data_IF_943846805693
#
_entry.id   IF_943846805693
#
_cell.length_a   1.000
_cell.length_b   1.000
_cell.length_c   1.000
_cell.angle_alpha   90.00
_cell.angle_beta   90.00
_cell.angle_gamma   90.00
#
_symmetry.space_group_name_H-M   'P 1'
#
loop_
_entity.id
_entity.type
_entity.pdbx_description
1 polymer ?
#
# COMPACT_ATOMS: atom_id res chain seq x y z
N UNK A 1 6.68 3.45 -18.14
CA UNK A 1 7.09 3.29 -19.82
C UNK A 1 6.68 2.41 -20.68
N UNK A 2 7.04 1.01 -20.05
CA UNK A 2 6.13 -0.54 -20.68
C UNK A 2 4.68 -0.20 -20.91
N UNK A 3 3.30 0.45 -19.71
CA UNK A 3 2.18 0.41 -19.65
C UNK A 3 2.03 1.41 -20.33
N UNK A 4 2.56 2.36 -20.95
CA UNK A 4 2.40 3.56 -21.40
C UNK A 4 2.33 3.04 -23.18
N UNK A 5 3.69 2.82 -23.57
CA UNK A 5 3.90 2.56 -24.48
C UNK A 5 2.77 1.22 -24.95
N UNK A 6 2.39 0.26 -24.28
CA UNK A 6 0.72 -0.15 -24.63
C UNK A 6 -0.09 -0.24 -25.09
N UNK A 7 0.00 0.91 -24.44
CA UNK A 7 -1.28 1.77 -25.35
C UNK A 7 -0.96 3.11 -26.24
N UNK A 8 0.05 2.95 -26.72
CA UNK A 8 1.15 3.46 -27.94
C UNK A 8 0.75 4.74 -27.05
N UNK A 9 1.14 5.13 -26.45
CA UNK A 9 1.47 6.44 -25.83
C UNK A 9 2.79 6.99 -26.07
N UNK A 10 3.50 8.04 -26.60
CA UNK A 10 4.67 8.73 -26.59
C UNK A 10 5.01 9.31 -25.13
N UNK A 11 6.47 8.56 -25.09
CA UNK A 11 7.02 8.48 -23.77
C UNK A 11 7.99 9.26 -23.88
N UNK A 12 8.33 9.83 -22.99
CA UNK A 12 9.39 10.90 -22.19
C UNK A 12 10.28 10.26 -21.03
N UNK A 13 10.97 9.70 -20.93
CA UNK A 13 11.76 9.18 -19.54
C UNK A 13 12.63 10.19 -19.20
N UNK A 14 12.67 11.20 -18.13
CA UNK A 14 13.11 12.42 -17.68
C UNK A 14 13.99 11.83 -16.22
N UNK A 15 15.34 11.83 -16.19
CA UNK A 15 15.83 11.91 -15.21
C UNK A 15 17.39 12.94 -14.60
N UNK A 16 16.83 14.42 -13.52
CA UNK A 16 17.59 14.84 -13.43
C UNK A 16 19.23 14.79 -12.84
N UNK A 17 18.73 13.34 -13.10
CA UNK A 17 20.15 13.40 -12.66
C UNK A 17 21.51 13.21 -13.55
N UNK A 18 22.49 14.43 -13.85
CA UNK A 18 23.14 14.13 -14.87
C UNK A 18 24.34 13.53 -14.99
N UNK A 19 24.50 12.58 -13.64
CA UNK A 19 25.71 11.35 -13.65
C UNK A 19 25.59 10.47 -14.30
N UNK A 20 24.02 10.01 -14.58
CA UNK A 20 23.51 8.60 -15.78
C UNK A 20 23.90 9.27 -17.10
N UNK A 21 24.35 8.03 -17.53
CA UNK A 21 24.79 7.79 -18.73
C UNK A 21 23.59 7.67 -19.51
N UNK A 22 22.96 7.92 -20.74
CA UNK A 22 21.65 7.42 -21.75
C UNK A 22 21.79 5.91 -22.12
N UNK A 23 22.47 5.57 -22.16
CA UNK A 23 23.16 4.16 -22.22
C UNK A 23 22.84 3.60 -21.06
N UNK A 24 23.10 3.81 -19.68
CA UNK A 24 22.34 2.78 -18.84
C UNK A 24 21.41 3.18 -18.45
N UNK A 25 20.68 4.28 -18.37
CA UNK A 25 19.54 4.27 -18.65
C UNK A 25 18.41 3.03 -19.54
N UNK A 26 18.92 2.89 -20.95
CA UNK A 26 18.61 2.66 -22.42
C UNK A 26 18.32 1.05 -21.83
N UNK A 27 19.56 0.46 -21.38
CA UNK A 27 19.98 -0.46 -21.04
C UNK A 27 18.97 -1.62 -19.79
N UNK A 28 18.29 -0.56 -18.91
CA UNK A 28 17.06 -1.08 -17.75
C UNK A 28 15.87 -1.20 -18.49
N UNK A 29 16.03 -0.58 -19.67
CA UNK A 29 14.34 -0.71 -20.33
C UNK A 29 13.94 -1.89 -21.19
N UNK A 30 12.86 -2.11 -21.25
CA UNK A 30 12.52 -3.58 -22.58
C UNK A 30 13.15 -3.27 -23.44
N UNK A 31 13.31 -4.50 -24.16
CA UNK A 31 14.07 -4.76 -25.51
C UNK A 31 12.77 -3.91 -26.23
N UNK A 32 13.19 -3.12 -27.87
CA UNK A 32 12.31 -2.61 -28.76
C UNK A 32 11.66 -1.35 -28.19
N UNK A 33 11.82 -0.61 -26.65
CA UNK A 33 11.18 0.27 -26.05
C UNK A 33 11.30 1.74 -27.16
N UNK A 34 10.45 2.17 -26.84
CA UNK A 34 10.89 3.91 -27.91
C UNK A 34 10.61 5.02 -27.45
N UNK A 35 11.02 4.82 -26.24
CA UNK A 35 10.71 6.17 -24.81
C UNK A 35 11.93 6.79 -25.15
N UNK A 36 11.81 8.51 -25.72
CA UNK A 36 13.02 9.17 -25.67
C UNK A 36 13.53 9.57 -24.23
N UNK A 37 15.16 9.56 -23.71
CA UNK A 37 15.69 9.60 -22.53
C UNK A 37 16.43 10.50 -22.60
N UNK A 38 15.78 11.68 -21.60
CA UNK A 38 16.06 12.90 -20.98
C UNK A 38 16.65 13.01 -19.96
N UNK A 39 18.28 13.34 -19.79
CA UNK A 39 18.75 13.23 -18.75
C UNK A 39 19.08 14.84 -18.83
N UNK A 40 19.74 15.17 -16.84
CA UNK A 40 19.81 16.29 -16.67
C UNK A 40 18.95 17.42 -16.79
N UNK A 41 18.86 18.59 -17.90
CA UNK A 41 18.32 19.62 -17.46
C UNK A 41 17.04 19.02 -18.07
N UNK A 42 15.77 19.49 -17.56
CA UNK A 42 14.47 19.25 -18.27
C UNK A 42 14.00 20.45 -19.66
N UNK A 43 13.53 19.71 -20.71
CA UNK A 43 13.08 20.32 -21.99
C UNK A 43 12.43 21.07 -21.91
N UNK A 44 12.05 22.60 -21.02
CA UNK A 44 10.75 23.52 -21.27
C UNK A 44 10.26 23.66 -22.45
N UNK A 45 11.18 23.72 -23.51
CA UNK A 45 10.46 24.26 -24.55
C UNK A 45 9.52 23.11 -25.20
N UNK A 46 9.55 21.99 -24.22
CA UNK A 46 8.38 20.53 -25.02
C UNK A 46 7.10 20.50 -24.16
N UNK A 47 6.88 21.74 -23.10
CA UNK A 47 6.13 21.57 -22.21
C UNK A 47 4.32 21.60 -22.65
N UNK A 48 4.38 22.23 -23.85
CA UNK A 48 3.38 21.98 -25.02
C UNK A 48 3.11 21.01 -25.44
N UNK A 49 4.04 19.98 -25.47
CA UNK A 49 3.84 18.33 -25.74
C UNK A 49 3.19 17.75 -25.04
N UNK A 50 3.80 18.23 -23.42
CA UNK A 50 3.52 17.16 -22.31
C UNK A 50 1.73 16.64 -22.20
N UNK A 51 0.88 15.94 -22.31
CA UNK A 51 -0.63 15.63 -22.20
C UNK A 51 -0.23 15.44 -20.52
N UNK A 52 0.62 14.71 -19.73
CA UNK A 52 0.96 13.96 -18.41
C UNK A 52 2.23 14.50 -17.97
N UNK A 53 2.52 14.33 -16.62
CA UNK A 53 3.58 14.04 -15.75
C UNK A 53 3.48 12.89 -14.88
N UNK A 54 4.14 11.39 -15.17
CA UNK A 54 4.11 10.70 -13.98
C UNK A 54 5.05 10.46 -13.38
N UNK A 55 5.11 10.58 -11.50
CA UNK A 55 6.17 10.76 -11.11
C UNK A 55 6.53 9.27 -10.09
N UNK A 56 7.89 8.78 -10.46
CA UNK A 56 8.20 8.08 -9.68
C UNK A 56 8.30 8.22 -8.00
N UNK A 57 7.77 7.11 -7.11
CA UNK A 57 7.42 7.46 -5.50
C UNK A 57 8.50 8.35 -4.92
N UNK A 58 10.11 8.21 -5.65
CA UNK A 58 10.92 9.06 -5.11
C UNK A 58 11.43 9.89 -5.27
N UNK A 59 10.46 10.87 -6.32
CA UNK A 59 10.22 12.39 -6.61
C UNK A 59 9.98 12.75 -6.19
N UNK A 60 10.18 13.87 -5.51
CA UNK A 60 9.54 15.07 -4.49
C UNK A 60 8.35 15.81 -5.55
N UNK A 61 7.29 16.04 -5.11
CA UNK A 61 6.00 16.87 -5.67
C UNK A 61 6.53 18.39 -5.76
N UNK A 62 7.54 18.86 -4.57
CA UNK A 62 7.37 20.18 -4.42
C UNK A 62 8.63 20.59 -5.66
N UNK A 63 9.60 20.13 -6.38
CA UNK A 63 10.40 20.41 -7.33
C UNK A 63 9.89 21.22 -8.26
N UNK A 64 10.69 22.07 -8.72
CA UNK A 64 10.46 23.44 -9.69
C UNK A 64 8.95 22.87 -11.23
N UNK A 65 9.96 21.66 -11.70
CA UNK A 65 9.56 20.82 -12.62
C UNK A 65 8.02 20.51 -12.54
N UNK A 66 7.98 20.04 -11.65
CA UNK A 66 6.40 19.27 -11.34
C UNK A 66 5.57 20.16 -10.51
N UNK A 67 5.99 21.57 -9.77
CA UNK A 67 5.18 22.65 -9.83
C UNK A 67 4.50 23.33 -10.90
N UNK A 68 5.61 23.83 -11.89
CA UNK A 68 5.99 24.22 -13.19
C UNK A 68 4.86 23.35 -14.13
N UNK A 69 4.67 22.12 -14.07
CA UNK A 69 3.88 21.28 -15.19
C UNK A 69 2.11 21.77 -14.26
N UNK A 70 2.14 21.62 -13.18
CA UNK A 70 0.95 21.85 -12.44
C UNK A 70 0.64 23.08 -12.40
N UNK A 71 1.29 24.12 -12.73
CA UNK A 71 0.56 25.45 -12.97
C UNK A 71 0.14 25.50 -14.55
N UNK A 72 1.07 24.88 -15.40
CA UNK A 72 0.75 24.46 -16.70
C UNK A 72 -0.68 24.05 -17.38
N UNK A 73 -1.03 23.50 -15.60
CA UNK A 73 -2.40 22.24 -15.90
C UNK A 73 -2.08 21.32 -16.36
N UNK A 74 -1.22 20.48 -16.41
CA UNK A 74 -0.89 19.51 -16.76
C UNK A 74 -0.78 18.43 -15.66
N UNK A 75 -1.99 17.47 -15.83
CA UNK A 75 -1.86 16.31 -14.67
C UNK A 75 -0.85 15.93 -14.05
N UNK A 76 -0.52 15.97 -13.08
CA UNK A 76 0.50 15.41 -12.51
C UNK A 76 0.01 13.96 -11.49
N UNK A 77 0.95 12.73 -12.47
CA UNK A 77 -0.14 11.49 -11.40
C UNK A 77 1.53 10.63 -11.15
N UNK A 78 0.82 9.79 -10.05
CA UNK A 78 2.17 8.75 -9.01
C UNK A 78 1.94 7.59 -10.15
N UNK A 79 2.88 6.83 -9.77
CA UNK A 79 2.84 5.32 -10.30
C UNK A 79 1.66 4.43 -10.13
N UNK A 80 1.33 4.90 -8.29
CA UNK A 80 -0.19 3.91 -8.56
C UNK A 80 -1.52 4.22 -8.87
N UNK A 81 -1.48 5.43 -9.22
CA UNK A 81 -2.58 6.10 -10.05
C UNK A 81 -2.80 5.60 -11.36
N UNK A 82 -1.48 5.65 -12.23
CA UNK A 82 -1.36 5.29 -13.42
C UNK A 82 -1.74 3.63 -13.33
N UNK A 83 -1.07 2.59 -12.59
CA UNK A 83 -1.38 1.21 -12.50
C UNK A 83 -2.90 1.27 -12.72
N UNK A 84 -3.36 1.52 -11.38
CA UNK A 84 -4.54 2.01 -10.62
C UNK A 84 -5.89 1.83 -11.94
N UNK A 85 -5.55 2.86 -13.00
CA UNK A 85 -6.40 2.89 -14.42
C UNK A 85 -6.05 1.47 -14.95
N UNK A 86 -5.40 1.22 -14.93
CA UNK A 86 -5.28 -0.22 -15.88
C UNK A 86 -5.13 -1.42 -15.47
N UNK A 87 -5.28 -1.65 -14.16
CA UNK A 87 -5.32 -2.89 -13.14
C UNK A 87 -6.85 -3.19 -13.35
N UNK A 88 -7.01 -4.56 -13.32
CA UNK A 88 -8.83 -4.84 -13.31
C UNK A 88 -8.98 -6.10 -11.78
N UNK A 89 -10.10 -6.06 -11.33
CA UNK A 89 -10.24 -7.02 -9.99
C UNK A 89 -10.57 -5.70 -8.88
N UNK A 90 -10.40 -6.52 -7.77
CA UNK A 90 -10.67 -5.69 -6.25
C UNK A 90 -9.44 -5.19 -5.83
N UNK A 91 -9.22 -4.22 -5.08
CA UNK A 91 -7.33 -3.17 -4.39
C UNK A 91 -8.26 -3.67 -2.78
N UNK A 92 -6.84 -4.13 -2.51
CA UNK A 92 -7.41 -4.08 -1.20
C UNK A 92 -5.52 -3.37 -0.23
N UNK A 93 -5.63 -1.88 -0.04
CA UNK A 93 -4.53 -1.32 0.11
C UNK A 93 -3.87 -0.78 1.61
N UNK A 94 -2.88 -1.13 1.46
CA UNK A 94 -2.13 -0.98 3.04
C UNK A 94 -1.09 0.04 3.12
N UNK A 95 -1.43 1.15 3.82
CA UNK A 95 -0.80 2.41 4.47
C UNK A 95 0.01 1.99 6.10
N UNK A 96 0.38 3.26 6.21
CA UNK A 96 1.26 3.14 7.76
C UNK A 96 2.27 3.68 8.11
N UNK A 97 2.89 3.86 9.00
CA UNK A 97 4.50 3.74 9.72
C UNK A 97 4.84 3.01 9.71
N UNK A 98 4.49 2.03 9.80
CA UNK A 98 5.09 0.73 10.54
C UNK A 98 4.80 -0.21 10.17
N UNK A 99 4.54 -1.77 10.24
CA UNK A 99 3.60 -2.83 9.68
C UNK A 99 3.40 -2.90 8.26
N UNK A 100 3.96 -2.35 7.86
CA UNK A 100 3.23 -2.37 6.61
C UNK A 100 3.67 -3.67 5.42
N UNK A 101 4.59 -3.56 5.75
CA UNK A 101 5.03 -5.13 4.94
C UNK A 101 4.66 -6.76 5.47
N UNK A 102 4.67 -6.25 6.50
CA UNK A 102 4.19 -7.80 7.72
C UNK A 102 2.95 -7.87 7.15
N UNK A 103 1.94 -7.06 7.30
CA UNK A 103 0.05 -7.19 6.72
C UNK A 103 -0.11 -7.40 5.32
N UNK A 104 0.84 -6.84 4.67
CA UNK A 104 0.42 -6.73 3.24
C UNK A 104 1.09 -8.29 3.27
N UNK A 105 1.96 -9.11 3.37
CA UNK A 105 3.12 -9.99 2.78
C UNK A 105 1.24 -11.25 3.25
N UNK A 106 1.04 -10.95 4.87
CA UNK A 106 0.24 -11.65 5.62
C UNK A 106 -1.08 -11.64 4.68
N UNK A 107 -1.88 -10.71 4.33
CA UNK A 107 -2.89 -10.76 3.84
C UNK A 107 -2.72 -11.04 2.22
N UNK A 108 -1.65 -10.67 1.56
CA UNK A 108 -1.26 -11.82 0.10
C UNK A 108 -1.20 -13.40 0.58
N UNK A 109 -0.78 -13.13 1.56
CA UNK A 109 -0.51 -15.17 1.44
C UNK A 109 -1.94 -15.47 1.84
N UNK A 110 -3.02 -14.82 2.79
CA UNK A 110 -4.47 -15.14 2.73
C UNK A 110 -4.75 -15.12 1.67
N UNK A 111 -4.80 -14.09 1.21
CA UNK A 111 -5.92 -13.95 -0.44
C UNK A 111 -5.28 -15.13 -1.37
N UNK A 112 -4.08 -15.55 -1.56
CA UNK A 112 -3.71 -16.44 -2.09
C UNK A 112 -4.26 -18.06 -1.79
N UNK A 113 -4.35 -18.29 -0.27
CA UNK A 113 -5.41 -19.03 -0.07
C UNK A 113 -6.78 -19.13 -0.51
N UNK A 114 -7.62 -18.28 -1.00
CA UNK A 114 -8.67 -18.15 -0.97
C UNK A 114 -8.82 -17.57 -2.94
N UNK A 115 -8.15 -17.33 -3.74
CA UNK A 115 -7.98 -16.42 -4.63
C UNK A 115 -7.37 -17.01 -5.74
N UNK A 116 -7.18 -17.70 -6.90
CA UNK A 116 -6.02 -17.98 -8.04
C UNK A 116 -5.43 -17.11 -8.66
N UNK A 117 -5.82 -15.69 -8.14
CA UNK A 117 -4.93 -14.56 -9.02
C UNK A 117 -5.16 -12.96 -8.12
N UNK A 118 -3.76 -13.75 -7.50
CA UNK A 118 -3.41 -12.21 -6.25
C UNK A 118 -2.12 -11.73 -7.00
N UNK A 119 -1.75 -10.81 -6.74
CA UNK A 119 -0.63 -10.12 -7.36
C UNK A 119 -0.61 -9.09 -5.73
N UNK A 120 0.60 -9.30 -5.26
CA UNK A 120 1.31 -8.80 -4.26
C UNK A 120 2.21 -7.35 -4.56
N UNK A 121 1.85 -6.27 -4.64
CA UNK A 121 2.87 -4.92 -5.77
C UNK A 121 2.99 -3.58 -4.69
N UNK A 122 3.14 -2.69 -5.12
CA UNK A 122 3.73 -1.43 -4.74
C UNK A 122 5.05 -1.07 -3.94
N UNK A 123 5.11 -0.77 -2.64
CA UNK A 123 6.40 -0.33 -1.82
C UNK A 123 7.24 -1.25 -1.51
N UNK A 124 6.74 -2.73 -1.77
CA UNK A 124 6.77 -4.12 -1.94
C UNK A 124 6.56 -5.09 -3.24
N UNK A 125 7.08 -6.24 -3.32
CA UNK A 125 6.87 -6.81 -4.49
C UNK A 125 7.26 -6.52 -5.81
N UNK A 126 6.57 -6.46 -6.79
CA UNK A 126 6.19 -5.80 -8.14
C UNK A 126 5.85 -4.97 -8.08
N UNK A 127 6.65 -3.66 -9.01
CA UNK A 127 5.94 -2.41 -9.19
C UNK A 127 4.54 -2.46 -9.74
N UNK A 128 3.24 -2.02 -9.71
CA UNK A 128 2.19 -1.74 -9.21
C UNK A 128 1.92 -2.31 -11.35
N UNK A 129 2.54 -1.03 -11.73
CA UNK A 129 2.50 -0.50 -13.02
C UNK A 129 3.30 -1.54 -14.09
N UNK A 130 4.10 -2.81 -13.54
CA UNK A 130 4.20 -3.96 -13.77
C UNK A 130 3.12 -4.85 -14.25
N UNK A 131 2.83 -5.08 -13.28
CA UNK A 131 1.69 -6.16 -13.05
C UNK A 131 0.19 -5.95 -13.38
N UNK A 132 -0.47 -4.74 -13.41
CA UNK A 132 -1.46 -4.13 -13.95
C UNK A 132 -2.06 -4.61 -15.11
N UNK A 133 -1.41 -4.93 -16.30
CA UNK A 133 -1.35 -5.33 -17.94
C UNK A 133 -2.22 -7.09 -17.42
N UNK A 134 -1.50 -7.58 -16.50
CA UNK A 134 -1.41 -9.09 -16.59
C UNK A 134 -3.10 -9.42 -15.78
N UNK A 135 -3.46 -8.38 -15.17
CA UNK A 135 -4.79 -8.35 -14.36
C UNK A 135 -6.09 -8.74 -14.93
N UNK A 136 -6.81 -9.04 -14.37
CA UNK A 136 -8.31 -9.71 -14.81
C UNK A 136 -9.57 -9.23 -14.07
N UNK A 137 -11.15 -9.27 -14.16
CA UNK A 137 -11.69 -8.75 -13.46
C UNK A 137 -11.94 -9.77 -12.06
N UNK A 138 -10.94 -11.11 -11.82
CA UNK A 138 -11.09 -11.86 -11.00
C UNK A 138 -10.29 -12.01 -10.09
N UNK A 139 -9.20 -10.88 -10.28
CA UNK A 139 -7.46 -10.58 -9.82
C UNK A 139 -7.88 -10.20 -8.10
N UNK A 140 -7.12 -9.60 -7.61
CA UNK A 140 -7.35 -9.07 -6.67
C UNK A 140 -5.61 -9.05 -6.14
N UNK A 141 -5.84 -7.73 -6.29
CA UNK A 141 -4.40 -7.09 -5.60
C UNK A 141 -4.20 -6.31 -4.30
N UNK A 142 -3.38 -7.15 -3.58
CA UNK A 142 -3.10 -6.77 -2.29
C UNK A 142 -1.66 -5.36 -2.24
N UNK A 143 -2.40 -4.54 -2.54
CA UNK A 143 -0.94 -3.22 -2.19
C UNK A 143 -0.05 -2.43 -1.10
N UNK A 144 1.04 -2.17 -0.95
CA UNK A 144 1.60 -1.82 0.02
C UNK A 144 1.96 -0.57 -0.90
N UNK A 145 1.24 0.51 0.14
CA UNK A 145 1.34 2.26 -0.32
C UNK A 145 1.73 2.90 0.18
N UNK A 146 3.05 3.68 -0.18
CA UNK A 146 3.69 4.43 0.79
C UNK A 146 2.85 6.06 1.07
N UNK A 147 3.76 6.74 1.63
CA UNK A 147 2.87 8.33 1.70
C UNK A 147 3.39 9.12 0.79
N UNK A 148 4.38 8.67 -0.02
CA UNK A 148 4.78 9.46 -1.47
C UNK A 148 4.13 9.25 -2.45
N UNK A 149 3.65 7.54 -2.21
CA UNK A 149 3.05 7.36 -3.78
C UNK A 149 1.14 8.23 -3.15
N UNK A 150 1.03 8.38 -2.41
CA UNK A 150 -0.73 8.93 -1.88
C UNK A 150 -0.14 10.25 -1.97
N UNK A 151 0.52 10.84 -2.26
CA UNK A 151 0.53 12.08 -2.69
C UNK A 151 -0.21 12.37 -4.09
N UNK A 152 0.41 11.82 -4.87
CA UNK A 152 -0.81 11.99 -6.72
C UNK A 152 -1.63 11.07 -7.06
N UNK A 153 -2.71 10.75 -5.92
CA UNK A 153 -3.51 9.99 -6.45
C UNK A 153 -4.74 10.49 -6.60
N UNK A 154 -5.52 10.76 -7.69
CA UNK A 154 -7.30 11.25 -8.14
C UNK A 154 -8.17 10.34 -7.94
N UNK A 155 -7.83 9.29 -8.44
CA UNK A 155 -9.23 8.50 -8.33
C UNK A 155 -8.78 6.52 -8.20
N UNK A 156 -7.78 6.53 -7.52
CA UNK A 156 -7.53 5.25 -6.61
C UNK A 156 -8.18 5.29 -5.60
N UNK A 157 -8.92 4.16 -5.46
CA UNK A 157 -10.08 3.52 -4.88
C UNK A 157 -10.24 1.99 -4.76
N UNK A 158 -9.42 1.81 -3.36
CA UNK A 158 -9.24 0.48 -2.95
C UNK A 158 -10.48 -0.14 -2.10
N UNK A 159 -11.54 -1.26 -2.71
CA UNK A 159 -12.20 -1.68 -1.95
C UNK A 159 -12.18 -1.89 -0.60
N UNK A 160 -11.23 -2.17 0.12
CA UNK A 160 -10.66 -2.69 1.52
C UNK A 160 -9.14 -1.55 1.66
N UNK A 161 -9.48 -0.31 2.61
CA UNK A 161 -7.90 0.28 3.03
C UNK A 161 -7.29 -0.13 4.29
N UNK A 162 -6.32 0.50 4.89
CA UNK A 162 -5.63 0.25 5.92
C UNK A 162 -4.88 1.07 6.37
N UNK A 163 -4.87 1.78 7.34
CA UNK A 163 -4.13 2.67 8.04
C UNK A 163 -3.71 2.39 9.26
N UNK A 164 -1.96 1.31 9.88
CA UNK A 164 -2.00 0.45 10.83
C UNK A 164 -1.50 1.72 11.79
N UNK A 165 -0.83 2.68 11.62
CA UNK A 165 -0.39 3.50 12.92
C UNK A 165 -0.13 4.62 11.99
N UNK A 166 -0.14 6.02 13.07
CA UNK A 166 0.96 7.22 12.35
C UNK A 166 1.77 7.68 13.38
N UNK A 167 2.90 7.50 13.40
CA UNK A 167 4.12 8.05 14.41
C UNK A 167 5.36 8.82 13.70
N UNK A 168 6.09 9.91 13.95
CA UNK A 168 6.51 10.64 13.14
C UNK A 168 7.96 10.39 12.33
N UNK A 169 7.34 10.54 10.84
CA UNK A 169 8.11 9.81 10.22
C UNK A 169 8.53 10.63 8.93
N UNK A 170 9.54 10.65 7.75
CA UNK A 170 9.53 11.46 6.49
C UNK A 170 9.38 12.80 6.62
N UNK A 171 9.50 13.51 8.00
CA UNK A 171 9.42 14.89 8.11
C UNK A 171 10.40 15.54 7.00
N UNK A 172 11.51 15.25 6.63
CA UNK A 172 12.36 16.03 5.62
C UNK A 172 11.81 16.12 4.46
N UNK A 173 10.45 15.22 4.28
CA UNK A 173 9.78 15.17 2.57
C UNK A 173 8.54 15.94 3.29
N UNK A 174 7.67 15.69 4.13
CA UNK A 174 6.34 16.07 3.95
C UNK A 174 6.12 17.24 4.99
N UNK A 175 7.25 17.54 5.20
CA UNK A 175 7.55 19.02 6.25
C UNK A 175 6.73 19.27 7.35
N UNK A 176 5.71 18.92 7.82
CA UNK A 176 5.35 19.12 8.83
C UNK A 176 3.81 17.33 9.00
N UNK A 177 3.71 17.28 10.54
CA UNK A 177 2.75 15.78 9.88
C UNK A 177 1.66 15.96 10.06
N UNK A 178 0.93 17.15 10.02
CA UNK A 178 -0.30 17.26 9.25
C UNK A 178 -0.13 17.00 7.60
N UNK A 179 0.73 17.19 7.02
CA UNK A 179 0.88 16.79 5.99
C UNK A 179 0.87 15.68 5.81
N UNK A 180 2.18 14.65 6.39
CA UNK A 180 1.92 13.05 6.69
C UNK A 180 0.69 12.67 6.74
N UNK A 181 0.19 13.37 7.87
CA UNK A 181 -1.17 12.35 8.01
C UNK A 181 -1.93 12.24 6.87
N UNK A 182 -2.54 14.07 6.46
CA UNK A 182 -3.50 14.02 5.25
C UNK A 182 -2.76 12.77 3.93
N UNK A 183 -1.34 13.15 4.15
CA UNK A 183 -0.70 12.13 2.66
C UNK A 183 -1.23 10.50 2.68
N UNK A 184 -1.37 9.96 3.80
CA UNK A 184 -1.61 8.58 4.83
C UNK A 184 -3.23 8.66 4.61
N UNK A 185 -4.14 9.46 4.83
CA UNK A 185 -5.42 9.77 4.73
C UNK A 185 -6.49 9.38 3.60
N UNK A 186 -4.85 9.81 2.61
CA UNK A 186 -5.37 10.16 1.15
C UNK A 186 -5.97 8.84 0.31
N UNK A 187 -5.53 7.74 1.39
CA UNK A 187 -5.90 5.87 1.13
C UNK A 187 -7.77 5.80 0.40
N UNK A 188 -8.20 6.73 1.60
CA UNK A 188 -9.54 6.77 1.24
C UNK A 188 -10.33 7.86 0.80
N UNK A 189 -9.55 8.75 0.02
CA UNK A 189 -10.00 10.13 -0.39
C UNK A 189 -10.77 9.87 -1.78
N UNK A 190 -11.15 8.64 -2.26
CA UNK A 190 -12.22 8.64 -3.21
C UNK A 190 -12.99 6.86 -2.97
N UNK A 191 -13.19 6.74 -1.19
CA UNK A 191 -13.23 5.64 -1.16
C UNK A 191 -15.25 6.19 -0.66
N UNK A 192 -16.03 5.21 -0.45
CA UNK A 192 -17.53 5.54 0.06
C UNK A 192 -18.05 4.28 0.98
N UNK A 193 -18.80 4.73 1.59
CA UNK A 193 -19.42 4.15 2.53
C UNK A 193 -19.58 2.15 2.19
N UNK A 194 -19.69 1.80 0.79
CA UNK A 194 -19.28 0.57 0.37
C UNK A 194 -17.88 0.19 0.60
N UNK A 195 -16.74 0.93 0.88
CA UNK A 195 -15.72 0.51 0.99
C UNK A 195 -15.21 0.05 2.52
N UNK A 196 -14.33 -0.41 2.61
CA UNK A 196 -14.02 0.05 4.55
C UNK A 196 -12.74 -0.02 4.75
N UNK A 197 -12.33 0.91 5.68
CA UNK A 197 -11.24 0.81 5.99
C UNK A 197 -10.83 0.88 7.39
N UNK A 198 -9.78 -0.09 7.75
CA UNK A 198 -9.45 -0.58 8.73
C UNK A 198 -8.47 0.11 9.53
N UNK A 199 -8.70 0.51 10.49
CA UNK A 199 -8.15 1.54 11.40
C UNK A 199 -7.39 1.13 12.66
N UNK A 200 -5.96 1.39 13.42
CA UNK A 200 -5.94 1.08 14.86
C UNK A 200 -6.53 2.20 15.23
N UNK A 201 -7.43 1.49 16.79
CA UNK A 201 -8.50 2.11 17.75
C UNK A 201 -7.31 2.64 18.71
N UNK A 202 -6.46 2.01 19.11
CA UNK A 202 -5.16 2.77 19.78
C UNK A 202 -4.49 3.84 19.38
N UNK A 203 -4.56 4.46 17.91
CA UNK A 203 -4.04 5.45 17.28
C UNK A 203 -4.99 6.26 17.44
N UNK A 204 -4.97 7.91 18.09
CA UNK A 204 -5.63 8.76 18.46
C UNK A 204 -6.20 9.80 17.22
N UNK A 205 -4.68 9.71 16.36
CA UNK A 205 -5.34 10.40 15.18
C UNK A 205 -6.58 9.31 14.30
N UNK A 206 -5.93 7.81 14.32
CA UNK A 206 -6.94 7.27 13.29
C UNK A 206 -8.35 7.33 13.58
N UNK A 207 -8.30 7.01 15.39
CA UNK A 207 -9.71 6.93 16.14
C UNK A 207 -10.51 7.91 15.41
N UNK A 208 -10.07 9.36 15.28
CA UNK A 208 -10.42 10.61 14.96
C UNK A 208 -11.12 10.62 13.57
N UNK A 209 -10.11 10.20 12.67
CA UNK A 209 -10.06 9.64 11.48
C UNK A 209 -11.37 8.66 10.84
N UNK A 210 -11.54 7.57 11.95
CA UNK A 210 -12.47 7.14 11.19
C UNK A 210 -13.82 7.97 11.43
N UNK A 211 -14.21 8.75 12.17
CA UNK A 211 -15.46 10.00 12.26
C UNK A 211 -15.75 10.31 11.16
N UNK A 212 -14.48 10.46 10.36
CA UNK A 212 -14.42 11.89 9.54
C UNK A 212 -14.49 11.21 8.22
N UNK A 213 -14.20 9.71 7.63
CA UNK A 213 -13.91 8.70 6.51
C UNK A 213 -15.18 9.02 5.71
N UNK A 214 -15.02 8.89 4.29
CA UNK A 214 -16.49 8.87 3.95
C UNK A 214 -16.18 7.40 4.16
N UNK A 215 -15.02 6.07 4.16
CA UNK A 215 -15.78 5.22 4.13
C UNK A 215 -15.59 4.22 5.51
N UNK A 216 -16.52 3.67 5.29
CA UNK A 216 -16.69 2.53 6.59
C UNK A 216 -15.96 2.45 7.55
N UNK A 217 -15.21 2.74 8.70
CA UNK A 217 -14.37 2.41 9.40
C UNK A 217 -14.32 1.05 10.09
N UNK A 218 -13.88 0.19 10.02
CA UNK A 218 -13.77 -0.95 11.18
C UNK A 218 -12.52 -1.06 11.78
N UNK A 219 -12.05 -1.09 13.10
CA UNK A 219 -11.09 -0.69 14.39
C UNK A 219 -11.06 -2.03 14.22
N UNK A 220 -8.93 -1.95 14.83
CA UNK A 220 -8.63 -3.06 15.68
C UNK A 220 -7.94 -3.02 16.61
N UNK A 221 -8.02 -3.45 17.83
CA UNK A 221 -7.62 -2.86 19.23
C UNK A 221 -6.42 -4.03 19.68
N UNK A 222 -5.37 -4.17 19.72
CA UNK A 222 -4.35 -4.39 21.29
C UNK A 222 -4.93 -4.67 22.39
N UNK A 223 -5.48 -3.62 23.00
CA UNK A 223 -5.90 -3.57 24.07
C UNK A 223 -7.17 -3.40 25.08
N UNK A 224 -8.05 -3.05 24.15
CA UNK A 224 -9.76 -2.90 24.45
C UNK A 224 -9.92 -3.73 23.76
N UNK A 225 -11.89 -4.65 24.29
CA UNK A 225 -12.82 -5.12 23.25
C UNK A 225 -13.42 -4.06 22.59
N UNK A 226 -13.94 -4.11 21.69
CA UNK A 226 -14.61 -3.48 20.86
C UNK A 226 -16.04 -3.92 20.40
N UNK A 227 -16.65 -3.24 20.64
CA UNK A 227 -18.34 -3.58 20.12
C UNK A 227 -18.79 -4.24 18.37
N UNK A 228 -17.71 -3.58 17.60
CA UNK A 228 -17.84 -4.25 16.00
C UNK A 228 -16.37 -3.68 15.74
N UNK A 229 -15.18 -4.94 15.71
CA UNK A 229 -13.97 -4.40 15.07
C UNK A 229 -12.69 -5.93 15.17
N UNK A 230 -12.21 -5.66 15.64
CA UNK A 230 -11.35 -7.22 15.82
C UNK A 230 -10.06 -6.46 17.04
N UNK A 231 -9.90 -7.30 17.96
CA UNK A 231 -9.25 -7.32 19.21
C UNK A 231 -8.53 -8.20 19.57
N UNK A 232 -7.89 -7.78 20.89
CA UNK A 232 -7.54 -8.81 21.37
C UNK A 232 -7.73 -8.84 23.02
N UNK A 233 -8.52 -9.81 23.20
CA UNK A 233 -8.68 -10.41 24.66
C UNK A 233 -7.99 -11.55 25.44
N UNK A 234 -7.78 -11.50 26.94
CA UNK A 234 -7.41 -12.68 27.19
C UNK A 234 -6.54 -13.72 26.59
N UNK A 235 -5.77 -12.94 25.39
CA UNK A 235 -4.63 -13.81 24.83
C UNK A 235 -5.49 -14.54 24.01
N UNK A 236 -6.15 -13.96 23.43
CA UNK A 236 -7.16 -14.41 22.13
C UNK A 236 -7.43 -13.28 21.15
N UNK A 237 -7.62 -13.74 20.08
CA UNK A 237 -7.82 -12.30 18.60
C UNK A 237 -9.36 -12.98 18.85
N UNK A 238 -10.07 -11.86 18.87
CA UNK A 238 -11.63 -12.19 18.70
C UNK A 238 -11.80 -10.89 17.50
N UNK A 239 -12.63 -11.39 16.18
CA UNK A 239 -13.33 -10.56 15.22
C UNK A 239 -15.06 -10.58 15.73
N UNK A 240 -15.37 -9.18 15.22
CA UNK A 240 -16.80 -9.05 15.62
C UNK A 240 -17.59 -8.55 14.88
N UNK A 241 -18.42 -8.71 13.66
CA UNK A 241 -19.13 -8.32 12.90
C UNK A 241 -20.42 -8.92 12.05
N UNK A 242 -21.10 -9.13 12.76
CA UNK A 242 -21.76 -8.47 14.21
C UNK A 242 -21.74 -9.51 15.15
N UNK A 243 -21.58 -10.83 14.84
CA UNK A 243 -21.32 -11.63 15.37
C UNK A 243 -19.78 -12.22 15.85
N UNK A 244 -19.49 -12.77 17.12
CA UNK A 244 -18.28 -12.73 17.48
C UNK A 244 -18.16 -14.35 17.06
N UNK A 245 -17.07 -13.99 16.43
CA UNK A 245 -15.61 -15.12 16.16
C UNK A 245 -14.43 -15.12 16.42
N UNK A 246 -13.67 -16.45 17.55
CA UNK A 246 -12.82 -16.14 18.04
C UNK A 246 -11.68 -16.85 16.73
N UNK A 247 -10.83 -15.82 16.46
CA UNK A 247 -9.55 -16.05 15.35
C UNK A 247 -8.65 -17.18 15.41
N UNK A 248 -7.94 -16.98 16.76
CA UNK A 248 -6.74 -17.69 17.22
C UNK A 248 -6.53 -17.31 18.88
N UNK A 249 -5.74 -18.22 19.32
CA UNK A 249 -5.13 -17.84 20.34
C UNK A 249 -3.62 -17.09 19.71
N UNK A 250 -3.03 -15.64 20.67
CA UNK A 250 -1.81 -15.56 20.43
C UNK A 250 -0.56 -16.27 20.46
N UNK A 251 -0.30 -17.35 21.41
CA UNK A 251 0.77 -18.36 21.57
C UNK A 251 0.14 -19.04 19.76
N UNK A 252 -0.82 -19.50 19.38
CA UNK A 252 -0.68 -20.22 18.01
C UNK A 252 -0.02 -19.84 16.81
N UNK A 253 0.08 -18.41 16.91
CA UNK A 253 1.34 -17.46 16.11
C UNK A 253 2.54 -17.90 16.14
N UNK A 254 3.24 -17.56 14.93
CA UNK A 254 4.50 -17.51 15.44
C UNK A 254 5.36 -16.24 15.65
N UNK A 255 4.43 -15.08 15.07
CA UNK A 255 4.64 -13.97 14.68
C UNK A 255 4.95 -13.56 16.53
N UNK A 256 5.73 -12.83 17.23
CA UNK A 256 5.68 -12.55 18.48
C UNK A 256 5.60 -10.86 18.59
N UNK A 257 4.91 -10.63 19.43
CA UNK A 257 5.11 -9.51 20.27
C UNK A 257 3.30 -8.72 19.89
N UNK A 258 3.33 -7.26 20.48
CA UNK A 258 1.62 -7.03 20.70
C UNK A 258 1.89 -6.29 18.68
N UNK A 259 2.65 -5.43 18.68
CA UNK A 259 2.86 -5.15 17.65
C UNK A 259 2.42 -6.06 15.98
N UNK A 260 3.25 -7.21 16.28
CA UNK A 260 2.70 -7.85 15.48
C UNK A 260 1.46 -9.04 15.46
N UNK A 261 1.11 -8.80 16.85
CA UNK A 261 -0.70 -8.97 16.88
C UNK A 261 -1.39 -8.07 16.35
N UNK A 262 -1.12 -6.90 16.17
CA UNK A 262 -1.90 -5.32 15.20
C UNK A 262 -1.39 -6.13 14.30
N UNK A 263 -0.86 -6.03 13.30
CA UNK A 263 -0.27 -6.25 12.32
C UNK A 263 -1.07 -7.52 11.32
N UNK A 264 -1.69 -8.80 12.14
CA UNK A 264 -2.29 -10.06 12.29
C UNK A 264 -3.82 -9.21 11.97
N UNK A 265 -4.39 -8.85 12.92
CA UNK A 265 -5.29 -7.95 12.93
C UNK A 265 -5.58 -6.79 12.23
N UNK A 266 -5.30 -6.65 11.78
CA UNK A 266 -5.33 -6.00 10.45
C UNK A 266 -5.35 -6.51 9.02
N UNK A 267 -4.42 -7.84 8.95
CA UNK A 267 -4.72 -8.63 8.40
C UNK A 267 -5.66 -9.20 8.24
N UNK A 268 -6.14 -9.96 8.96
CA UNK A 268 -7.41 -10.70 9.35
C UNK A 268 -8.57 -9.80 9.02
N UNK A 269 -9.01 -8.42 9.99
CA UNK A 269 -9.78 -7.72 9.47
C UNK A 269 -10.34 -7.58 7.46
N UNK A 270 -9.20 -6.92 7.40
CA UNK A 270 -9.14 -7.06 5.44
C UNK A 270 -9.52 -8.49 4.86
N UNK A 271 -9.07 -9.35 5.66
CA UNK A 271 -9.60 -11.26 4.78
C UNK A 271 -10.88 -11.03 4.91
N UNK A 272 -11.19 -11.23 6.28
CA UNK A 272 -12.87 -11.18 6.70
C UNK A 272 -13.80 -10.50 5.92
N UNK A 273 -13.76 -9.01 5.89
CA UNK A 273 -14.35 -7.80 5.28
C UNK A 273 -14.68 -8.34 3.91
N UNK A 274 -13.52 -8.82 3.43
CA UNK A 274 -13.39 -9.06 1.97
C UNK A 274 -14.14 -10.43 1.48
N UNK A 275 -14.72 -10.94 2.77
CA UNK A 275 -15.16 -12.51 2.82
C UNK A 275 -14.28 -13.50 2.53
N UNK A 276 -12.91 -13.70 2.76
CA UNK A 276 -12.29 -14.97 3.27
C UNK A 276 -13.17 -15.46 4.28
N UNK A 277 -13.16 -17.20 3.98
CA UNK A 277 -13.72 -18.01 4.98
C UNK A 277 -12.72 -17.85 6.70
N UNK A 278 -13.01 -17.92 7.82
CA UNK A 278 -12.16 -17.89 8.77
C UNK A 278 -11.63 -18.49 8.94
N UNK A 279 -11.65 -20.33 8.62
CA UNK A 279 -11.04 -21.12 8.50
C UNK A 279 -10.21 -21.27 7.71
N UNK A 280 -9.82 -20.44 6.45
CA UNK A 280 -8.74 -20.47 5.84
C UNK A 280 -7.89 -19.76 6.01
N UNK A 281 -8.79 -18.21 7.02
CA UNK A 281 -7.50 -17.47 7.46
C UNK A 281 -7.01 -18.00 9.01
N UNK A 282 -7.64 -18.61 9.08
CA UNK A 282 -6.69 -19.92 10.39
C UNK A 282 -5.51 -20.31 10.61
N UNK A 283 -6.00 -21.26 9.34
CA UNK A 283 -4.58 -21.91 8.28
C UNK A 283 -3.90 -21.23 8.29
N UNK A 284 -3.52 -19.74 7.75
CA UNK A 284 -2.40 -18.86 6.90
C UNK A 284 -2.05 -18.53 8.26
N UNK A 285 -2.25 -17.69 9.05
CA UNK A 285 -2.19 -17.32 10.07
C UNK A 285 -1.00 -18.11 11.07
N UNK A 286 -1.36 -19.32 11.19
CA UNK A 286 -0.48 -20.39 12.11
C UNK A 286 0.56 -20.71 11.43
N UNK A 287 0.58 -20.32 10.23
CA UNK A 287 1.62 -21.28 9.29
C UNK A 287 2.80 -19.93 9.09
N UNK A 288 2.36 -18.59 9.16
CA UNK A 288 3.07 -17.57 8.90
C UNK A 288 3.84 -17.11 9.70
N UNK A 289 5.58 -17.35 9.55
CA UNK A 289 6.67 -17.19 10.27
C UNK A 289 6.78 -15.63 10.14
N UNK A 290 6.33 -15.36 9.59
CA UNK A 290 6.89 -13.35 9.24
C UNK A 290 7.77 -13.05 7.75
N UNK A 291 8.39 -12.21 7.44
CA UNK A 291 9.42 -11.75 6.33
C UNK A 291 10.22 -11.77 6.69
N UNK A 292 11.41 -12.22 5.85
CA UNK A 292 12.66 -12.58 6.00
C UNK A 292 13.21 -10.95 6.41
N UNK A 293 14.28 -11.16 6.98
CA UNK A 293 14.93 -10.10 7.63
C UNK A 293 14.20 -8.92 8.05
N UNK A 294 12.99 -9.34 8.84
CA UNK A 294 12.15 -8.85 9.64
C UNK A 294 11.50 -9.24 10.80
N UNK A 295 12.54 -9.25 12.20
CA UNK A 295 12.24 -10.06 13.51
C UNK A 295 12.03 -11.30 13.39
N UNK A 296 13.25 -11.83 12.20
CA UNK A 296 12.96 -13.78 12.35
C UNK A 296 13.53 -13.86 13.38
N UNK A 297 12.65 -15.49 13.48
CA UNK A 297 13.28 -16.22 14.85
C UNK A 297 14.48 -17.54 14.06
N UNK A 298 15.80 -16.87 14.29
CA UNK A 298 17.12 -18.19 14.05
C UNK A 298 16.92 -19.13 14.54
N UNK A 299 17.30 -18.85 15.76
CA UNK A 299 17.51 -19.98 16.80
C UNK A 299 17.25 -19.59 18.27
N UNK A 300 17.38 -20.78 19.04
CA UNK A 300 17.17 -20.61 20.52
C UNK A 300 18.44 -21.18 21.07
N UNK A 301 19.38 -20.23 21.94
CA UNK A 301 20.49 -21.15 22.84
C UNK A 301 20.16 -20.34 24.18
N UNK A 302 20.84 -20.98 24.87
CA UNK A 302 20.87 -21.40 26.38
C UNK A 302 19.45 -20.13 27.04
N UNK A 303 18.25 -20.85 26.23
CA UNK A 303 16.96 -20.17 26.58
C UNK A 303 16.42 -18.68 25.98
N UNK A 304 17.58 -18.15 25.36
CA UNK A 304 17.43 -16.91 24.56
C UNK A 304 17.22 -17.26 23.25
N UNK A 305 16.25 -16.21 22.26
CA UNK A 305 15.83 -16.89 21.28
C UNK A 305 16.47 -15.36 20.69
N UNK A 306 16.93 -15.70 19.14
CA UNK A 306 17.90 -14.94 18.39
C UNK A 306 17.21 -14.37 16.76
#
# INVERSE_FOLDING_TARGET
VTLLEHEGVETILYDGNEKLSREEVAGRLPEGCRAEIVIGAFPYERVDEIGMLVLSPGVPTDLPVVQDMEKAGIPVWGEVELASCFGKGDVLAITGTNGKTTTTTLLGEIMKAYKPEVFVVGNIGNPYTLEALKMTPASVTVAEISSFQLETIHRFAPKISAILNITPDHLNRHHTMENYIKAKEAITENQTKEEFCVLNYEDEVLREFGEKTNATPFFFSSKRELETGIFLKDGEIIFRNPDEVRVCKTNELQLLGTHNYENVMAAVAMAALYGVPMDTIRDVIRRFSGVEHRIEYVTEKNDVAY
#
